data_IF_592497736257
#
_entry.id   IF_592497736257
#
_cell.length_a   1.000
_cell.length_b   1.000
_cell.length_c   1.000
_cell.angle_alpha   90.00
_cell.angle_beta   90.00
_cell.angle_gamma   90.00
#
_symmetry.space_group_name_H-M   'P 1'
#
loop_
_entity.id
_entity.type
_entity.pdbx_description
1 polymer ?
#
# COMPACT_ATOMS: atom_id res chain seq x y z
N UNK A 1 -19.43 -8.78 -46.05
CA UNK A 1 -20.55 -8.20 -45.46
C UNK A 1 -20.96 -9.09 -44.54
N UNK A 2 -21.11 -10.69 -44.54
CA UNK A 2 -21.72 -11.16 -44.06
C UNK A 2 -20.58 -12.36 -43.00
N UNK A 3 -19.49 -12.39 -43.01
CA UNK A 3 -18.31 -13.07 -42.09
C UNK A 3 -18.17 -11.56 -40.95
N UNK A 4 -18.29 -10.58 -41.58
CA UNK A 4 -18.14 -9.35 -40.09
C UNK A 4 -19.23 -9.35 -40.00
N UNK A 5 -20.52 -9.32 -39.69
CA UNK A 5 -21.46 -9.11 -39.35
C UNK A 5 -21.60 -10.68 -38.02
N UNK A 6 -21.45 -11.83 -38.74
CA UNK A 6 -21.39 -13.23 -38.00
C UNK A 6 -20.41 -13.09 -36.61
N UNK A 7 -19.12 -11.87 -36.76
CA UNK A 7 -17.97 -12.13 -36.05
C UNK A 7 -18.62 -10.86 -35.07
N UNK A 8 -18.99 -10.09 -35.34
CA UNK A 8 -19.60 -9.06 -34.04
C UNK A 8 -21.08 -9.83 -33.61
N UNK A 9 -21.58 -10.47 -34.15
CA UNK A 9 -23.06 -11.40 -33.36
C UNK A 9 -22.02 -12.53 -32.32
N UNK A 10 -21.20 -13.13 -32.65
CA UNK A 10 -20.52 -13.95 -32.11
C UNK A 10 -19.60 -13.60 -30.60
N UNK A 11 -19.08 -12.02 -30.71
CA UNK A 11 -18.21 -11.54 -29.95
C UNK A 11 -19.37 -10.91 -29.16
N UNK A 12 -20.17 -10.28 -29.16
CA UNK A 12 -21.54 -9.71 -28.66
C UNK A 12 -22.36 -10.56 -27.88
N UNK A 13 -22.30 -12.28 -28.13
CA UNK A 13 -22.74 -13.06 -27.55
C UNK A 13 -21.78 -13.54 -26.25
N UNK A 14 -21.06 -13.92 -26.64
CA UNK A 14 -19.48 -14.23 -26.27
C UNK A 14 -19.66 -12.94 -24.83
N UNK A 15 -19.11 -11.84 -25.09
CA UNK A 15 -19.40 -11.03 -23.81
C UNK A 15 -21.05 -10.96 -23.49
N UNK A 16 -22.09 -10.87 -24.13
CA UNK A 16 -23.41 -11.21 -22.87
C UNK A 16 -23.14 -12.21 -22.02
N UNK A 17 -23.07 -13.76 -22.69
CA UNK A 17 -22.53 -15.17 -21.71
C UNK A 17 -21.37 -14.73 -20.68
N UNK A 18 -20.66 -14.00 -20.86
CA UNK A 18 -19.38 -13.69 -19.83
C UNK A 18 -20.03 -12.53 -19.05
N UNK A 19 -21.32 -11.48 -19.04
CA UNK A 19 -21.50 -10.70 -17.89
C UNK A 19 -22.68 -11.52 -17.39
N UNK A 20 -23.65 -12.23 -17.96
CA UNK A 20 -23.98 -13.08 -17.25
C UNK A 20 -23.82 -14.05 -15.87
N UNK A 21 -22.61 -15.04 -16.75
CA UNK A 21 -21.97 -15.56 -16.05
C UNK A 21 -21.70 -15.10 -15.10
N UNK A 22 -21.15 -13.80 -14.69
CA UNK A 22 -20.56 -13.29 -13.83
C UNK A 22 -21.70 -12.75 -13.06
N UNK A 23 -22.58 -12.34 -12.78
CA UNK A 23 -24.18 -12.22 -12.07
C UNK A 23 -23.99 -12.95 -11.43
N UNK A 24 -24.12 -14.07 -12.36
CA UNK A 24 -24.71 -15.50 -11.74
C UNK A 24 -23.57 -16.23 -10.37
N UNK A 25 -22.46 -16.17 -11.00
CA UNK A 25 -21.63 -16.41 -10.13
C UNK A 25 -21.56 -15.29 -8.74
N UNK A 26 -21.84 -14.36 -8.92
CA UNK A 26 -21.81 -13.46 -7.77
C UNK A 26 -23.18 -13.04 -6.90
N UNK A 27 -24.55 -13.74 -7.31
CA UNK A 27 -25.51 -14.15 -6.52
C UNK A 27 -25.23 -15.89 -6.26
N UNK A 28 -24.57 -16.77 -6.52
CA UNK A 28 -24.26 -17.62 -5.94
C UNK A 28 -23.34 -17.40 -4.84
N UNK A 29 -22.13 -16.95 -5.22
CA UNK A 29 -21.50 -16.43 -4.16
C UNK A 29 -22.26 -15.71 -2.60
N UNK A 30 -22.99 -14.41 -3.27
CA UNK A 30 -23.68 -14.14 -2.15
C UNK A 30 -24.81 -15.03 -1.05
N UNK A 31 -25.23 -16.18 -1.64
CA UNK A 31 -26.04 -17.07 -1.73
C UNK A 31 -25.64 -17.81 -0.63
N UNK A 32 -24.36 -18.02 -0.78
CA UNK A 32 -23.46 -18.81 -0.43
C UNK A 32 -22.72 -18.23 1.03
N UNK A 33 -23.19 -17.05 1.11
CA UNK A 33 -22.11 -16.53 2.43
C UNK A 33 -23.26 -16.49 3.23
N UNK A 34 -24.36 -15.87 2.78
CA UNK A 34 -25.81 -15.74 3.85
C UNK A 34 -25.87 -17.36 4.40
N UNK A 35 -25.26 -18.35 3.43
CA UNK A 35 -25.85 -19.39 4.19
C UNK A 35 -25.17 -19.89 5.00
N UNK A 36 -23.52 -19.80 5.21
CA UNK A 36 -22.53 -19.61 6.47
C UNK A 36 -22.76 -18.35 7.42
N UNK A 37 -23.54 -17.44 6.71
CA UNK A 37 -23.62 -16.84 8.31
C UNK A 37 -24.56 -17.79 9.53
N UNK A 38 -25.06 -18.51 9.06
CA UNK A 38 -26.43 -19.54 9.58
C UNK A 38 -25.49 -20.26 10.90
N UNK A 39 -23.83 -20.58 10.81
CA UNK A 39 -23.17 -20.79 11.41
C UNK A 39 -22.52 -20.12 12.80
N UNK A 40 -22.33 -20.59 13.62
CA UNK A 40 -21.48 -19.92 14.78
C UNK A 40 -20.46 -18.71 14.90
N UNK A 41 -20.57 -17.83 14.62
CA UNK A 41 -18.66 -16.92 14.84
C UNK A 41 -17.77 -17.36 15.76
N UNK A 42 -16.97 -17.79 15.32
CA UNK A 42 -15.55 -18.31 15.95
C UNK A 42 -14.84 -17.21 16.64
N UNK A 43 -14.70 -17.28 18.29
CA UNK A 43 -14.63 -16.05 18.75
C UNK A 43 -12.94 -15.62 18.85
N UNK A 44 -12.28 -16.82 18.88
CA UNK A 44 -10.64 -16.61 18.33
C UNK A 44 -10.34 -17.12 17.23
N UNK A 45 -10.97 -16.09 15.88
CA UNK A 45 -10.77 -16.84 14.77
C UNK A 45 -10.56 -15.00 14.19
N UNK A 46 -9.21 -14.69 13.50
CA UNK A 46 -8.93 -13.72 12.36
C UNK A 46 -8.73 -13.84 11.10
N UNK A 47 -9.36 -13.52 10.28
CA UNK A 47 -8.93 -13.17 8.79
C UNK A 47 -8.36 -11.92 8.44
N UNK A 48 -7.07 -11.93 8.11
CA UNK A 48 -6.21 -11.35 7.56
C UNK A 48 -6.08 -10.56 5.86
N UNK A 49 -6.14 -9.89 5.29
CA UNK A 49 -5.21 -9.81 3.88
C UNK A 49 -5.03 -8.82 3.86
N UNK A 50 -4.04 -8.47 3.06
CA UNK A 50 -3.49 -6.88 2.28
C UNK A 50 -3.58 -6.77 0.79
N UNK A 51 -3.98 -5.79 0.22
CA UNK A 51 -4.44 -5.22 -0.95
C UNK A 51 -5.22 -6.28 -1.79
N UNK A 52 -6.23 -6.60 -1.07
CA UNK A 52 -7.22 -7.76 -1.23
C UNK A 52 -6.78 -9.21 -1.99
N UNK A 53 -5.94 -9.61 -1.68
CA UNK A 53 -5.30 -11.02 -0.91
C UNK A 53 -4.32 -10.72 -1.77
N UNK A 54 -3.57 -9.43 -2.72
CA UNK A 54 -2.08 -10.09 -3.67
C UNK A 54 -1.12 -9.77 -3.18
N UNK A 55 -1.22 -9.44 -1.81
CA UNK A 55 0.32 -9.46 -1.46
C UNK A 55 0.57 -10.14 0.31
N UNK A 56 1.51 -10.62 1.12
CA UNK A 56 1.73 -10.50 2.46
C UNK A 56 2.46 -9.57 2.87
N UNK A 57 1.81 -8.45 3.06
CA UNK A 57 2.20 -7.21 3.24
C UNK A 57 1.81 -5.93 4.33
N UNK A 58 2.22 -4.49 4.52
CA UNK A 58 1.47 -3.72 5.07
C UNK A 58 1.00 -4.02 6.37
N UNK A 59 0.24 -3.38 7.05
CA UNK A 59 -0.16 -3.49 8.36
C UNK A 59 -0.79 -4.78 9.06
N UNK A 60 -1.64 -5.65 7.49
CA UNK A 60 -2.71 -6.98 8.00
C UNK A 60 -1.08 -7.67 8.72
N UNK A 61 -0.08 -7.67 7.61
CA UNK A 61 0.96 -8.28 8.46
C UNK A 61 1.86 -8.24 9.25
N UNK A 62 2.05 -7.39 9.92
CA UNK A 62 2.26 -6.78 11.23
C UNK A 62 1.70 -6.98 12.64
N UNK A 63 0.09 -6.98 11.82
CA UNK A 63 -0.82 -7.36 12.85
C UNK A 63 -0.73 -8.75 13.16
N UNK A 64 -0.46 -9.61 11.66
CA UNK A 64 -0.55 -11.11 11.78
C UNK A 64 0.26 -11.55 12.51
N UNK A 65 2.20 -10.66 12.71
CA UNK A 65 3.06 -11.55 13.27
C UNK A 65 2.94 -11.11 14.80
N UNK A 66 2.39 -10.02 15.25
CA UNK A 66 1.98 -9.89 16.46
C UNK A 66 1.22 -10.87 17.17
N UNK A 67 -0.01 -11.02 16.45
CA UNK A 67 -1.00 -12.07 16.94
C UNK A 67 -0.47 -13.25 17.01
N UNK A 68 0.57 -13.99 16.13
CA UNK A 68 0.70 -15.31 16.36
C UNK A 68 2.31 -15.33 17.57
N UNK A 69 2.43 -14.08 18.04
CA UNK A 69 3.24 -13.89 18.97
C UNK A 69 2.95 -13.89 20.22
N UNK A 70 1.67 -13.04 20.49
CA UNK A 70 1.22 -12.42 22.10
C UNK A 70 -0.02 -13.12 21.72
N UNK A 71 -0.54 -13.41 20.70
CA UNK A 71 -2.30 -13.89 20.98
C UNK A 71 -2.05 -15.48 19.89
N UNK A 72 -1.26 -16.60 20.61
CA UNK A 72 -1.46 -18.01 20.57
C UNK A 72 -2.69 -18.64 20.11
N UNK A 73 -3.70 -18.09 20.88
CA UNK A 73 -5.16 -18.95 20.79
C UNK A 73 -5.51 -18.71 19.58
N UNK A 74 -5.15 -17.17 19.13
CA UNK A 74 -6.27 -17.21 17.56
C UNK A 74 -5.97 -17.51 16.39
N UNK A 75 -7.22 -18.34 15.71
CA UNK A 75 -6.75 -19.36 14.60
C UNK A 75 -6.91 -18.23 13.48
N UNK A 76 -5.33 -17.95 12.88
CA UNK A 76 -5.13 -16.98 11.90
C UNK A 76 -5.58 -16.99 10.60
N UNK A 77 -6.06 -16.90 9.63
CA UNK A 77 -6.54 -17.29 8.27
C UNK A 77 -6.31 -16.29 7.79
N UNK A 78 -5.36 -15.92 6.56
CA UNK A 78 -5.14 -15.57 5.52
C UNK A 78 -6.07 -15.55 4.07
N UNK A 79 -6.17 -14.54 3.30
CA UNK A 79 -6.83 -13.90 2.16
C UNK A 79 -5.84 -14.09 1.03
N UNK A 80 -5.54 -15.12 0.45
CA UNK A 80 -4.36 -14.64 -1.06
C UNK A 80 -5.40 -14.74 -2.11
N UNK A 81 -4.72 -14.21 -3.34
CA UNK A 81 -5.18 -14.72 -4.37
C UNK A 81 -3.76 -15.52 -5.12
N UNK A 82 -2.74 -15.80 -4.79
CA UNK A 82 -2.11 -16.88 -5.08
C UNK A 82 -1.35 -17.55 -3.85
N UNK A 83 -1.82 -18.71 -3.88
CA UNK A 83 -1.34 -19.90 -3.22
C UNK A 83 0.01 -19.68 -2.67
N UNK A 84 1.11 -19.47 -3.69
CA UNK A 84 2.64 -19.60 -3.47
C UNK A 84 2.98 -18.29 -3.01
N UNK A 85 2.02 -17.20 -2.55
CA UNK A 85 2.31 -16.33 -1.17
C UNK A 85 2.64 -16.86 0.01
N UNK A 86 4.40 -16.87 0.25
CA UNK A 86 4.51 -17.60 1.82
C UNK A 86 4.07 -16.42 2.52
N UNK A 87 3.71 -17.50 4.20
CA UNK A 87 3.23 -16.62 5.09
C UNK A 87 3.85 -17.65 6.29
N UNK A 88 4.51 -17.22 6.98
CA UNK A 88 5.47 -17.73 7.97
C UNK A 88 4.41 -17.98 8.95
N UNK A 89 4.71 -18.95 9.93
CA UNK A 89 3.80 -19.56 11.21
C UNK A 89 3.18 -20.51 10.77
N UNK A 90 1.68 -20.49 11.40
CA UNK A 90 0.74 -21.57 11.21
C UNK A 90 -0.75 -20.81 10.61
N UNK A 91 -0.38 -19.85 9.94
CA UNK A 91 -2.06 -19.25 8.90
C UNK A 91 -2.48 -20.58 8.24
N UNK A 92 -4.01 -20.31 8.49
CA UNK A 92 -4.57 -21.34 6.93
C UNK A 92 -4.47 -20.07 5.88
N UNK A 93 -3.95 -20.63 4.96
CA UNK A 93 -3.70 -19.92 3.61
C UNK A 93 -5.24 -19.85 2.79
N UNK A 94 -6.25 -18.89 2.39
CA UNK A 94 -7.65 -19.36 1.77
C UNK A 94 -7.24 -18.67 0.53
N UNK A 95 -7.71 -19.24 -0.64
CA UNK A 95 -7.91 -18.33 -2.01
C UNK A 95 -8.76 -17.59 -2.25
N UNK A 96 -8.63 -16.23 -2.40
CA UNK A 96 -9.77 -15.13 -2.77
C UNK A 96 -11.03 -15.76 -3.35
N UNK A 97 -12.05 -15.39 -2.95
CA UNK A 97 -13.46 -15.75 -3.79
C UNK A 97 -13.69 -16.57 -3.34
N UNK A 98 -13.03 -17.89 -3.43
CA UNK A 98 -13.45 -19.66 -3.09
C UNK A 98 -14.52 -19.60 -1.89
N UNK A 99 -14.98 -20.95 -1.84
CA UNK A 99 -15.87 -21.14 -0.88
C UNK A 99 -15.07 -21.05 0.54
N UNK A 100 -14.40 -21.45 0.77
CA UNK A 100 -13.42 -21.39 1.99
C UNK A 100 -13.49 -19.94 2.71
N UNK A 101 -13.02 -18.99 1.52
CA UNK A 101 -13.22 -17.45 1.87
C UNK A 101 -14.76 -16.95 2.16
N UNK A 102 -15.54 -17.26 1.49
CA UNK A 102 -16.96 -17.19 2.19
C UNK A 102 -17.17 -17.39 3.85
N UNK A 103 -16.78 -18.75 3.93
CA UNK A 103 -17.21 -19.37 4.96
C UNK A 103 -16.16 -18.76 6.17
N UNK A 104 -15.06 -18.66 6.12
CA UNK A 104 -13.69 -17.82 7.03
C UNK A 104 -14.97 -16.68 7.51
N UNK A 105 -15.13 -15.93 6.11
CA UNK A 105 -15.55 -14.01 6.33
C UNK A 105 -16.89 -14.33 7.13
N UNK A 106 -17.76 -15.47 6.94
CA UNK A 106 -18.94 -15.58 7.85
C UNK A 106 -18.77 -15.86 9.11
N UNK A 107 -17.70 -16.55 9.88
CA UNK A 107 -17.45 -17.27 10.78
C UNK A 107 -16.45 -17.07 11.57
N UNK A 108 -15.40 -15.81 11.32
CA UNK A 108 -14.57 -14.94 11.58
C UNK A 108 -14.94 -14.01 12.93
N UNK A 109 -14.40 -14.05 14.28
CA UNK A 109 -14.96 -12.49 14.61
C UNK A 109 -14.29 -11.54 14.69
N UNK A 110 -12.77 -11.44 13.93
CA UNK A 110 -12.20 -10.63 13.28
C UNK A 110 -11.72 -10.50 12.03
N UNK A 111 -11.99 -8.78 11.39
CA UNK A 111 -11.64 -8.88 10.08
C UNK A 111 -10.45 -7.84 9.97
N UNK A 112 -9.31 -8.64 9.38
CA UNK A 112 -8.58 -7.50 9.18
C UNK A 112 -7.89 -7.27 7.77
N UNK A 113 -8.49 -5.70 7.44
CA UNK A 113 -8.08 -5.48 6.07
C UNK A 113 -7.22 -4.22 6.14
N UNK A 114 -6.13 -3.87 4.78
CA UNK A 114 -5.85 -2.46 4.31
C UNK A 114 -6.53 -1.79 3.26
N UNK A 115 -7.47 -3.05 2.83
CA UNK A 115 -8.67 -2.60 1.00
C UNK A 115 -9.82 -2.32 1.68
N UNK A 116 -10.78 -1.59 1.10
CA UNK A 116 -12.03 -1.97 1.28
C UNK A 116 -12.46 -3.52 0.95
N UNK A 117 -13.33 -3.94 1.34
CA UNK A 117 -14.13 -4.92 1.16
C UNK A 117 -15.14 -4.86 0.02
N UNK A 118 -15.77 -5.83 -0.36
CA UNK A 118 -17.04 -6.27 -1.22
C UNK A 118 -18.10 -5.90 -0.74
N UNK A 119 -18.91 -5.37 -0.85
CA UNK A 119 -20.35 -5.21 -0.52
C UNK A 119 -21.28 -6.33 -0.01
N UNK A 120 -20.99 -7.32 -0.50
CA UNK A 120 -21.49 -8.48 -0.30
C UNK A 120 -21.17 -9.24 0.87
N UNK A 121 -20.22 -8.69 1.98
CA UNK A 121 -19.55 -9.37 2.67
C UNK A 121 -20.16 -8.39 4.39
N UNK A 122 -21.39 -8.99 4.81
CA UNK A 122 -21.99 -7.98 5.47
C UNK A 122 -21.66 -8.41 6.61
N UNK A 123 -21.42 -7.97 7.93
CA UNK A 123 -20.93 -8.00 9.20
C UNK A 123 -22.06 -8.25 9.88
N UNK A 124 -22.24 -9.23 10.91
CA UNK A 124 -22.54 -9.38 12.13
C UNK A 124 -22.35 -8.79 13.10
N UNK A 125 -23.25 -8.55 14.52
CA UNK A 125 -22.86 -8.01 15.48
C UNK A 125 -22.01 -8.58 16.36
N UNK A 126 -21.38 -9.76 16.12
CA UNK A 126 -20.44 -10.29 17.00
C UNK A 126 -19.17 -10.18 16.08
N UNK A 127 -19.17 -9.80 14.94
CA UNK A 127 -18.33 -10.08 14.18
C UNK A 127 -17.58 -8.53 14.80
N UNK A 128 -16.14 -8.08 14.81
CA UNK A 128 -14.99 -6.83 14.57
C UNK A 128 -14.25 -6.55 13.24
N UNK A 129 -14.86 -5.53 12.47
CA UNK A 129 -13.78 -5.35 11.63
C UNK A 129 -13.31 -4.20 11.71
N UNK A 130 -11.44 -4.35 11.74
CA UNK A 130 -10.54 -3.47 11.60
C UNK A 130 -10.12 -3.31 10.23
N UNK A 131 -10.24 -1.76 10.16
CA UNK A 131 -9.57 -1.28 9.25
C UNK A 131 -8.18 -0.28 9.22
N UNK A 132 -7.07 -1.11 8.22
CA UNK A 132 -5.73 -0.30 9.05
C UNK A 132 -5.72 0.85 8.04
N UNK A 133 -6.51 0.97 6.64
CA UNK A 133 -5.70 1.95 5.76
C UNK A 133 -4.48 1.20 5.37
N UNK A 134 -3.82 2.36 4.61
CA UNK A 134 -2.15 2.12 3.88
C UNK A 134 -1.72 3.14 3.81
N UNK A 135 -1.84 4.20 4.53
CA UNK A 135 -0.57 5.47 4.59
C UNK A 135 -1.47 6.74 4.66
N UNK A 136 -0.60 7.68 5.21
CA UNK A 136 -0.83 8.85 6.00
C UNK A 136 -1.85 9.77 4.14
N UNK A 137 -2.65 10.65 4.65
CA UNK A 137 -3.25 11.00 3.18
C UNK A 137 -2.54 12.54 2.72
N UNK A 138 -1.67 12.21 1.50
CA UNK A 138 -1.16 13.77 0.96
C UNK A 138 -2.67 14.14 0.08
N UNK A 139 -2.85 13.36 -0.51
CA UNK A 139 -4.15 13.71 -2.01
C UNK A 139 -5.36 13.49 -1.27
N UNK A 140 -6.51 14.20 -1.36
CA UNK A 140 -8.15 14.14 -0.72
C UNK A 140 -8.30 12.93 -1.23
N UNK A 141 -9.41 12.33 -0.39
CA UNK A 141 -9.45 11.10 -0.40
C UNK A 141 -11.11 10.83 -0.28
N UNK A 142 -12.21 10.10 -0.46
CA UNK A 142 -13.08 9.80 -0.85
C UNK A 142 -14.47 11.11 -0.82
N UNK A 143 -14.95 11.38 0.01
CA UNK A 143 -15.93 12.26 0.14
C UNK A 143 -15.32 13.34 0.11
N UNK A 144 -13.94 13.39 0.51
CA UNK A 144 -13.23 14.85 0.37
C UNK A 144 -12.66 15.14 -1.09
N UNK A 145 -12.86 14.51 -2.29
CA UNK A 145 -12.28 14.68 -3.50
C UNK A 145 -13.61 15.07 -4.37
N UNK A 146 -13.32 16.35 -4.88
CA UNK A 146 -13.96 17.41 -5.50
C UNK A 146 -14.81 17.10 -6.33
N UNK A 147 -13.74 15.98 -7.60
CA UNK A 147 -14.35 15.72 -8.86
C UNK A 147 -13.86 14.04 -8.88
N UNK A 148 -14.84 13.21 -9.21
CA UNK A 148 -14.28 12.19 -9.17
C UNK A 148 -13.86 11.39 -10.54
N UNK A 149 -12.27 11.77 -11.02
CA UNK A 149 -12.36 11.51 -12.77
C UNK A 149 -12.37 10.49 -13.03
N UNK A 150 -12.05 9.01 -12.31
CA UNK A 150 -12.00 7.64 -12.45
C UNK A 150 -13.16 6.78 -11.59
N UNK A 151 -14.03 7.51 -10.83
CA UNK A 151 -15.36 7.26 -10.43
C UNK A 151 -16.58 6.67 -10.92
N UNK A 152 -17.04 5.71 -10.62
CA UNK A 152 -18.23 5.56 -10.89
C UNK A 152 -19.28 6.81 -10.41
N UNK A 153 -20.40 6.74 -10.74
CA UNK A 153 -21.52 7.75 -10.80
C UNK A 153 -22.25 7.80 -8.59
N UNK A 154 -21.47 6.41 -8.85
CA UNK A 154 -22.35 6.16 -7.27
C UNK A 154 -20.94 5.96 -6.21
N UNK A 155 -19.68 6.80 -6.34
CA UNK A 155 -18.35 6.13 -5.95
C UNK A 155 -18.22 6.73 -4.42
N UNK A 156 -18.35 7.62 -4.39
CA UNK A 156 -18.75 8.45 -3.08
C UNK A 156 -19.60 7.76 -1.98
N UNK A 157 -20.93 7.56 -2.44
CA UNK A 157 -22.01 6.33 -1.20
C UNK A 157 -21.03 4.81 -1.21
N UNK A 158 -20.93 4.48 -2.17
CA UNK A 158 -20.01 2.83 -1.54
C UNK A 158 -19.03 3.51 -1.30
N UNK A 159 -18.31 4.23 -1.28
CA UNK A 159 -16.97 4.91 -0.28
C UNK A 159 -17.75 4.73 1.22
N UNK A 160 -18.69 5.72 1.08
CA UNK A 160 -19.13 6.29 2.72
C UNK A 160 -20.02 4.77 3.05
N UNK A 161 -20.80 4.17 2.72
CA UNK A 161 -21.19 2.91 3.28
C UNK A 161 -20.38 1.66 3.52
N UNK A 162 -18.96 1.72 2.90
CA UNK A 162 -18.11 0.80 3.29
C UNK A 162 -17.15 1.23 4.49
N UNK A 163 -17.08 2.20 4.68
CA UNK A 163 -16.51 2.88 6.00
C UNK A 163 -17.31 2.86 7.08
N UNK A 164 -18.92 2.99 6.79
CA UNK A 164 -19.83 2.64 8.15
C UNK A 164 -20.13 1.20 8.55
N UNK A 165 -18.96 0.60 8.15
CA UNK A 165 -18.65 -0.94 8.58
C UNK A 165 -18.14 -1.55 9.20
N UNK A 166 -17.16 -0.43 9.46
CA UNK A 166 -15.91 -0.28 10.37
C UNK A 166 -16.01 -0.49 11.78
N UNK A 167 -15.33 -0.82 12.66
CA UNK A 167 -15.48 -0.62 14.28
C UNK A 167 -14.38 -0.48 14.58
N UNK A 168 -13.09 -0.15 13.89
CA UNK A 168 -12.27 0.45 13.89
C UNK A 168 -11.31 0.40 12.65
N UNK A 169 -10.45 1.96 12.79
CA UNK A 169 -9.95 2.41 12.04
C UNK A 169 -8.64 2.97 12.33
N UNK A 170 -7.21 2.27 11.52
CA UNK A 170 -6.01 2.87 12.40
C UNK A 170 -5.55 3.97 11.48
N UNK A 171 -5.08 5.29 12.40
CA UNK A 171 -4.84 6.41 12.29
C UNK A 171 -2.86 6.00 12.79
N UNK A 172 -2.19 6.97 12.10
CA UNK A 172 -0.70 7.06 11.82
C UNK A 172 -0.31 8.02 13.39
N UNK A 173 -1.34 9.35 12.80
CA UNK A 173 -1.29 10.80 13.42
C UNK A 173 -2.74 11.41 13.30
N UNK A 174 -2.54 12.46 14.26
CA UNK A 174 -3.83 13.69 14.23
C UNK A 174 -3.86 14.21 12.79
N UNK A 175 -3.06 14.34 12.04
CA UNK A 175 -3.45 14.91 10.90
C UNK A 175 -4.42 14.01 10.48
N UNK A 176 -3.57 12.58 10.32
CA UNK A 176 -4.68 11.79 9.48
C UNK A 176 -6.10 11.20 9.92
N UNK A 177 -5.70 11.10 11.49
CA UNK A 177 -7.38 11.50 12.41
C UNK A 177 -8.52 11.97 12.07
N UNK A 178 -8.09 13.83 11.63
CA UNK A 178 -8.94 14.84 11.14
C UNK A 178 -9.16 14.13 9.56
N UNK A 179 -8.47 14.33 8.59
CA UNK A 179 -8.64 13.62 7.49
C UNK A 179 -9.59 12.28 6.80
N UNK A 180 -9.49 11.39 8.36
CA UNK A 180 -10.68 10.38 7.84
C UNK A 180 -11.55 10.42 8.71
N UNK A 181 -11.97 11.21 9.18
CA UNK A 181 -13.67 11.88 9.58
C UNK A 181 -14.05 11.95 8.59
N UNK A 182 -13.46 13.54 8.07
CA UNK A 182 -14.19 13.83 7.01
C UNK A 182 -14.05 13.09 5.59
N UNK A 183 -12.89 12.67 4.89
CA UNK A 183 -12.79 11.51 4.04
C UNK A 183 -14.06 10.37 4.06
N UNK A 184 -13.86 9.57 4.91
CA UNK A 184 -14.09 8.75 5.07
C UNK A 184 -15.90 8.75 6.14
N UNK A 185 -16.24 10.06 6.43
CA UNK A 185 -17.37 10.14 7.08
C UNK A 185 -17.87 9.32 8.32
N UNK A 186 -16.82 8.99 9.19
CA UNK A 186 -16.65 8.24 10.34
C UNK A 186 -16.28 9.28 11.44
N UNK A 187 -16.90 8.68 12.73
CA UNK A 187 -16.80 9.12 14.03
C UNK A 187 -15.29 8.81 14.42
N UNK A 188 -14.96 10.01 15.31
CA UNK A 188 -13.66 10.05 16.11
C UNK A 188 -13.00 8.75 16.93
N UNK A 189 -14.56 8.21 17.83
CA UNK A 189 -14.39 7.24 18.28
C UNK A 189 -14.16 5.67 17.94
N UNK A 190 -14.46 5.40 16.14
CA UNK A 190 -13.37 4.12 16.02
C UNK A 190 -12.00 4.42 15.35
N UNK A 191 -11.72 5.89 15.31
CA UNK A 191 -10.42 5.82 15.08
C UNK A 191 -9.68 5.59 16.23
N UNK A 192 -8.58 4.71 16.06
CA UNK A 192 -7.29 4.26 16.82
C UNK A 192 -6.13 4.89 16.48
N UNK A 193 -5.67 6.58 16.71
CA UNK A 193 -4.56 6.97 16.59
C UNK A 193 -3.34 6.28 17.36
N UNK A 194 -2.39 5.82 16.80
CA UNK A 194 -1.31 4.83 17.78
C UNK A 194 -0.02 4.48 16.68
N UNK A 195 -0.36 5.31 15.38
CA UNK A 195 0.67 4.33 14.42
C UNK A 195 -0.02 3.26 13.26
N UNK A 196 1.37 3.81 12.82
CA UNK A 196 0.61 2.31 11.71
C UNK A 196 1.53 0.63 11.79
N UNK A 197 1.05 -0.34 12.09
CA UNK A 197 1.56 -1.50 12.56
C UNK A 197 2.65 -2.01 11.92
N UNK A 198 2.79 -1.69 10.48
CA UNK A 198 3.85 -1.48 9.34
C UNK A 198 5.06 -0.83 9.93
N UNK A 199 4.82 0.30 10.51
CA UNK A 199 5.93 1.16 10.74
C UNK A 199 6.50 0.74 12.16
N UNK A 200 6.21 -0.46 12.89
CA UNK A 200 6.85 -0.69 13.84
C UNK A 200 8.48 -1.46 13.76
N UNK A 201 8.35 -2.04 12.71
CA UNK A 201 9.63 -2.40 12.25
C UNK A 201 10.55 -1.24 11.57
N UNK A 202 10.16 -0.15 11.55
CA UNK A 202 11.00 1.23 11.43
C UNK A 202 12.15 1.68 12.47
N UNK A 203 11.29 1.26 13.55
CA UNK A 203 11.71 1.86 14.69
C UNK A 203 12.56 0.17 15.72
N UNK A 204 11.73 -0.20 15.10
CA UNK A 204 12.15 -1.70 16.07
C UNK A 204 13.58 -2.52 15.93
N UNK A 205 13.78 -2.15 14.56
CA UNK A 205 14.88 -3.24 13.38
C UNK A 205 16.24 -3.21 13.90
N UNK A 206 16.62 -4.04 13.92
CA UNK A 206 17.84 -4.71 14.47
C UNK A 206 19.14 -4.70 12.72
N UNK A 207 20.15 -4.48 13.31
CA UNK A 207 21.33 -4.85 11.62
C UNK A 207 21.17 -5.98 11.24
N UNK A 208 20.91 -7.15 12.24
CA UNK A 208 20.40 -8.42 11.78
C UNK A 208 19.15 -8.03 10.58
N UNK A 209 18.26 -7.72 10.63
CA UNK A 209 16.83 -7.06 9.72
C UNK A 209 17.57 -6.76 8.68
N UNK A 210 18.09 -5.60 9.08
CA UNK A 210 18.64 -5.09 7.62
C UNK A 210 19.72 -6.21 6.77
N UNK A 211 20.55 -6.89 7.27
CA UNK A 211 21.52 -7.78 6.55
C UNK A 211 20.69 -8.93 5.94
N UNK A 212 19.73 -9.70 6.81
CA UNK A 212 18.77 -10.74 5.77
C UNK A 212 17.98 -9.71 4.45
N UNK A 213 18.02 -8.56 4.81
CA UNK A 213 17.04 -8.05 3.39
C UNK A 213 18.27 -7.82 2.47
N UNK A 214 19.35 -7.06 2.85
CA UNK A 214 20.42 -7.08 1.99
C UNK A 214 20.87 -8.10 1.29
N UNK A 215 21.09 -9.50 2.24
CA UNK A 215 21.12 -10.82 1.40
C UNK A 215 20.38 -11.48 0.40
N UNK A 216 18.83 -10.78 0.67
CA UNK A 216 18.04 -11.26 -0.05
C UNK A 216 17.84 -10.93 -1.44
N UNK A 217 18.30 -9.35 -1.54
CA UNK A 217 18.53 -8.31 -2.70
C UNK A 217 19.69 -8.57 -3.51
N UNK A 218 21.02 -9.69 -2.85
CA UNK A 218 21.90 -9.62 -3.30
C UNK A 218 22.85 -8.22 -2.99
N UNK A 219 22.79 -7.31 -2.50
CA UNK A 219 23.53 -6.22 -1.90
C UNK A 219 24.79 -6.99 -1.26
N UNK A 220 25.88 -6.50 -2.05
CA UNK A 220 27.10 -6.75 -1.15
C UNK A 220 27.64 -5.71 -0.60
N UNK A 221 28.85 -5.39 -0.01
CA UNK A 221 29.66 -4.37 0.25
C UNK A 221 28.76 -3.42 0.97
N UNK A 222 29.57 -2.18 1.26
CA UNK A 222 29.27 -0.83 2.18
C UNK A 222 28.87 -0.13 1.49
N UNK A 223 28.60 0.28 0.16
CA UNK A 223 27.56 1.08 -1.22
C UNK A 223 26.28 1.06 -0.40
N UNK A 224 26.12 3.09 -0.26
CA UNK A 224 25.16 3.07 0.28
C UNK A 224 23.73 2.80 -0.56
N UNK A 225 22.57 2.97 -0.12
CA UNK A 225 21.82 2.39 -0.95
C UNK A 225 20.94 3.60 -1.13
N UNK A 226 20.23 4.14 -2.23
CA UNK A 226 19.05 5.04 -2.87
C UNK A 226 18.54 4.05 -2.95
N UNK A 227 16.73 4.51 -2.93
CA UNK A 227 15.76 3.97 -2.67
C UNK A 227 14.86 4.87 -3.74
N UNK A 228 14.29 4.38 -5.08
CA UNK A 228 13.21 5.10 -5.86
C UNK A 228 11.79 4.68 -5.32
N UNK A 229 10.88 5.67 -5.25
CA UNK A 229 9.97 5.37 -5.14
C UNK A 229 8.81 6.19 -5.95
N UNK A 230 8.89 6.40 -7.01
CA UNK A 230 7.61 7.42 -7.46
C UNK A 230 6.22 6.71 -7.49
N UNK A 231 5.60 7.56 -7.38
CA UNK A 231 4.11 7.90 -7.89
C UNK A 231 3.64 7.32 -9.14
N UNK A 232 2.06 6.50 -9.36
CA UNK A 232 1.80 6.36 -10.46
C UNK A 232 1.43 7.29 -10.74
N UNK A 233 1.36 7.74 -12.13
CA UNK A 233 0.56 8.43 -13.16
C UNK A 233 -0.72 7.82 -13.78
N UNK A 234 -2.02 8.21 -14.00
CA UNK A 234 -2.88 7.44 -14.40
C UNK A 234 -3.25 8.15 -16.22
N UNK A 235 -2.55 8.73 -16.40
CA UNK A 235 -2.69 9.95 -17.18
C UNK A 235 -1.59 8.98 -18.44
N UNK A 236 -0.50 8.30 -18.20
CA UNK A 236 0.23 7.59 -19.12
C UNK A 236 -0.19 6.46 -19.74
N UNK A 237 -1.46 6.22 -19.65
CA UNK A 237 -2.08 4.88 -20.48
C UNK A 237 -1.69 5.04 -22.22
N UNK A 238 -0.97 3.79 -23.03
CA UNK A 238 -1.31 3.82 -24.33
C UNK A 238 -2.33 3.14 -24.63
N UNK A 239 -2.88 3.88 -25.37
CA UNK A 239 -4.22 3.46 -26.40
C UNK A 239 -4.26 1.62 -26.43
N UNK A 240 -3.32 1.00 -26.34
CA UNK A 240 -3.11 -0.52 -26.70
C UNK A 240 -2.72 -1.50 -25.36
N UNK A 241 -3.21 -0.81 -24.36
CA UNK A 241 -3.12 -1.74 -22.79
C UNK A 241 -1.63 -1.69 -22.13
N UNK A 242 -0.93 -1.75 -23.23
CA UNK A 242 0.61 -1.22 -22.95
C UNK A 242 0.84 0.27 -22.11
N UNK A 243 1.09 0.09 -20.92
CA UNK A 243 1.37 1.04 -20.19
C UNK A 243 2.63 1.71 -20.37
N UNK A 244 3.09 2.59 -20.96
CA UNK A 244 4.59 3.16 -21.13
C UNK A 244 5.00 3.90 -19.93
N UNK A 245 5.95 3.51 -19.35
CA UNK A 245 6.59 4.46 -18.56
C UNK A 245 7.84 4.72 -18.66
N UNK A 246 8.23 6.11 -18.51
CA UNK A 246 9.18 6.65 -19.04
C UNK A 246 10.01 7.08 -17.82
N UNK A 247 10.76 6.26 -17.49
CA UNK A 247 11.74 6.87 -16.32
C UNK A 247 12.08 7.60 -16.42
N UNK A 248 11.95 8.77 -15.43
CA UNK A 248 12.64 10.24 -15.41
C UNK A 248 14.03 10.54 -14.66
N UNK A 249 14.10 9.02 -14.17
CA UNK A 249 16.23 9.17 -13.65
C UNK A 249 17.22 8.44 -15.20
N UNK A 250 18.09 9.70 -15.57
CA UNK A 250 19.04 9.00 -15.81
C UNK A 250 19.89 8.28 -15.05
N UNK A 251 19.78 7.03 -15.40
CA UNK A 251 20.18 6.28 -14.58
C UNK A 251 21.58 5.94 -14.65
N UNK A 252 22.24 5.95 -16.24
CA UNK A 252 23.74 5.67 -16.49
C UNK A 252 24.64 7.44 -16.43
N UNK A 253 24.39 8.29 -15.86
CA UNK A 253 24.50 9.39 -15.88
C UNK A 253 24.52 9.41 -14.15
N UNK A 254 23.25 8.35 -12.97
CA UNK A 254 23.40 8.61 -11.56
C UNK A 254 24.95 7.36 -11.70
N UNK A 255 25.21 6.18 -12.41
CA UNK A 255 26.08 5.85 -12.31
C UNK A 255 27.53 5.92 -12.57
N UNK A 256 27.68 6.48 -13.44
CA UNK A 256 29.41 7.46 -13.80
C UNK A 256 29.07 8.42 -12.35
N UNK A 257 28.47 9.01 -11.68
CA UNK A 257 28.45 9.70 -10.29
C UNK A 257 28.65 9.63 -9.26
N UNK A 258 27.87 8.34 -8.82
CA UNK A 258 27.91 7.55 -7.26
C UNK A 258 28.02 6.31 -7.71
N UNK A 259 28.61 5.63 -8.90
CA UNK A 259 28.05 4.11 -8.68
C UNK A 259 29.42 3.36 -8.23
N UNK A 260 30.64 3.98 -7.99
CA UNK A 260 31.81 3.72 -6.62
C UNK A 260 31.17 3.62 -5.54
N UNK A 261 30.29 4.37 -5.16
CA UNK A 261 29.68 5.02 -3.69
C UNK A 261 28.54 4.63 -3.33
N UNK A 262 27.87 4.29 -4.42
CA UNK A 262 26.14 3.44 -4.44
C UNK A 262 25.71 3.00 -4.91
N UNK A 263 23.90 2.44 -4.66
CA UNK A 263 23.76 1.65 -5.90
C UNK A 263 22.13 2.52 -5.80
N UNK A 264 21.07 1.98 -6.62
CA UNK A 264 20.00 2.16 -6.28
C UNK A 264 18.53 1.03 -6.67
N UNK A 265 17.53 1.45 -5.73
CA UNK A 265 16.55 0.26 -5.85
C UNK A 265 15.68 0.70 -6.56
N UNK A 266 14.56 0.21 -7.22
CA UNK A 266 13.84 1.13 -8.20
C UNK A 266 12.61 0.39 -7.88
N UNK A 267 12.17 0.77 -7.13
CA UNK A 267 10.61 0.62 -6.83
C UNK A 267 9.34 1.05 -7.18
N UNK A 268 9.28 0.56 -8.35
CA UNK A 268 8.04 1.20 -9.48
C UNK A 268 6.63 0.51 -8.98
N UNK A 269 5.23 1.06 -9.75
CA UNK A 269 4.54 0.79 -9.68
C UNK A 269 4.17 -1.00 -10.41
N UNK A 270 3.56 -1.62 -9.76
CA UNK A 270 3.52 -3.37 -10.95
C UNK A 270 3.07 -2.90 -12.29
N UNK A 271 2.38 -2.28 -12.28
CA UNK A 271 1.97 -1.67 -13.59
C UNK A 271 2.40 -1.67 -14.91
N UNK A 272 3.78 -1.31 -14.71
CA UNK A 272 4.82 -0.62 -15.43
C UNK A 272 6.44 -1.58 -15.12
N UNK A 273 6.13 -2.34 -14.00
CA UNK A 273 7.51 -3.03 -13.46
C UNK A 273 8.40 -4.25 -14.78
N UNK A 274 7.18 -4.62 -15.32
CA UNK A 274 7.97 -5.56 -16.19
C UNK A 274 8.21 -4.88 -18.39
N UNK A 275 8.76 -3.39 -17.72
CA UNK A 275 9.29 -2.73 -18.85
C UNK A 275 10.52 -1.82 -18.30
N UNK A 276 11.03 -1.86 -17.24
CA UNK A 276 12.95 -1.10 -17.22
C UNK A 276 13.44 -1.82 -17.71
N UNK A 277 13.92 -0.88 -18.66
CA UNK A 277 15.48 -1.76 -19.45
C UNK A 277 16.74 -0.88 -18.63
N UNK A 278 17.17 -1.79 -17.95
CA UNK A 278 18.86 -1.64 -17.31
C UNK A 278 19.45 -1.67 -18.01
N UNK A 279 19.75 -2.02 -19.29
CA UNK A 279 21.02 -2.34 -20.45
C UNK A 279 21.88 -1.29 -19.79
N UNK A 280 23.47 -1.75 -19.25
CA UNK A 280 24.34 -0.88 -18.82
C UNK A 280 24.41 -0.31 -17.49
N UNK A 281 23.42 -0.82 -16.92
CA UNK A 281 23.69 -0.23 -15.36
C UNK A 281 23.17 -1.83 -14.55
N UNK A 282 23.03 -2.25 -14.92
CA UNK A 282 22.70 -3.57 -14.16
C UNK A 282 23.79 -4.05 -12.92
N UNK A 283 24.83 -3.49 -12.41
CA UNK A 283 25.62 -3.17 -11.38
C UNK A 283 25.06 -2.30 -10.35
N UNK A 284 24.48 -1.34 -10.88
CA UNK A 284 24.22 -0.08 -10.14
C UNK A 284 22.67 0.06 -9.88
N UNK A 285 21.52 -0.06 -10.73
CA UNK A 285 20.28 -0.27 -10.45
C UNK A 285 19.66 -1.78 -10.56
N UNK A 286 18.72 -1.60 -9.74
CA UNK A 286 18.23 -3.20 -9.09
C UNK A 286 16.67 -2.77 -9.51
N UNK A 287 15.88 -3.75 -10.24
CA UNK A 287 14.47 -3.63 -9.86
C UNK A 287 13.61 -4.44 -9.01
N UNK A 288 13.70 -3.60 -7.89
CA UNK A 288 12.86 -4.00 -6.41
C UNK A 288 11.11 -4.23 -6.61
N UNK A 289 10.30 -3.98 -7.82
CA UNK A 289 9.24 -3.59 -8.06
C UNK A 289 8.25 -4.73 -7.12
N UNK A 290 9.15 -5.74 -7.54
CA UNK A 290 8.18 -7.16 -6.97
C UNK A 290 8.44 -7.91 -5.42
N UNK A 291 9.05 -7.06 -4.99
CA UNK A 291 9.67 -7.07 -3.32
C UNK A 291 8.59 -6.89 -2.44
N UNK A 292 8.64 -7.66 -1.66
CA UNK A 292 7.11 -8.20 -0.80
C UNK A 292 6.36 -6.66 -0.30
N UNK A 293 7.44 -6.66 0.38
CA UNK A 293 7.18 -5.46 1.63
C UNK A 293 8.21 -4.20 1.35
N UNK A 294 7.62 -2.77 1.29
CA UNK A 294 8.47 -2.21 1.10
C UNK A 294 9.22 -1.37 2.21
N UNK A 295 8.46 -1.52 3.77
CA UNK A 295 9.21 -1.34 4.71
C UNK A 295 10.20 -2.25 5.07
N UNK A 296 10.67 -3.29 4.40
CA UNK A 296 12.04 -3.91 4.67
C UNK A 296 12.83 -2.93 3.26
N UNK A 297 12.49 -2.39 2.98
CA UNK A 297 13.09 -2.10 1.70
C UNK A 297 13.76 -0.61 2.07
N UNK A 298 13.01 0.48 3.12
CA UNK A 298 13.37 1.47 3.85
C UNK A 298 14.43 1.23 4.99
N UNK A 299 14.05 -0.12 5.43
CA UNK A 299 15.12 -0.23 6.73
C UNK A 299 17.05 -0.17 6.18
N UNK A 300 17.02 -0.69 4.38
CA UNK A 300 18.26 -1.02 4.21
C UNK A 300 18.23 0.00 3.60
N UNK A 301 17.79 1.62 2.52
CA UNK A 301 18.06 2.54 2.20
C UNK A 301 18.62 3.62 3.46
N UNK A 302 19.60 4.74 2.28
CA UNK A 302 20.25 5.13 3.11
C UNK A 302 19.51 6.82 3.02
N UNK A 303 18.98 6.70 1.43
CA UNK A 303 18.36 8.10 1.12
C UNK A 303 16.72 7.35 0.29
N UNK A 304 15.73 7.71 0.06
CA UNK A 304 14.75 7.70 -1.00
C UNK A 304 14.18 9.09 -1.49
N UNK A 305 13.85 8.97 -2.85
CA UNK A 305 13.84 9.75 -3.30
C UNK A 305 12.70 9.11 -3.68
N UNK A 306 11.83 10.23 -3.64
CA UNK A 306 10.15 9.57 -4.07
C UNK A 306 9.23 11.14 -4.78
N UNK A 307 7.77 11.21 -4.91
CA UNK A 307 7.25 12.35 -5.22
C UNK A 307 6.21 13.08 -4.40
N UNK A 308 5.04 12.43 -4.81
CA UNK A 308 3.82 12.95 -4.34
C UNK A 308 2.87 11.53 -3.69
N UNK A 309 4.00 10.79 -2.88
CA UNK A 309 3.69 9.47 -2.60
C UNK A 309 3.22 9.21 -0.75
N UNK A 310 2.63 8.52 -0.54
CA UNK A 310 2.57 8.71 1.44
C UNK A 310 3.81 7.64 1.96
N UNK A 311 4.71 7.26 0.77
CA UNK A 311 5.82 6.60 1.23
C UNK A 311 6.86 7.75 1.81
N UNK A 312 7.06 9.05 1.87
CA UNK A 312 7.46 9.95 2.60
C UNK A 312 7.59 9.95 3.74
N UNK A 313 6.26 9.70 4.13
CA UNK A 313 5.89 9.71 5.92
C UNK A 313 6.33 8.57 6.70
N UNK A 314 5.77 7.46 6.07
CA UNK A 314 6.08 6.33 6.85
C UNK A 314 7.88 6.11 6.88
N UNK A 315 8.87 6.49 5.32
CA UNK A 315 10.32 6.89 5.56
C UNK A 315 10.68 7.57 6.66
N UNK A 316 10.05 9.25 6.51
CA UNK A 316 10.47 9.71 7.79
C UNK A 316 10.90 9.11 8.81
N UNK A 317 9.88 8.34 9.48
CA UNK A 317 10.02 7.56 10.96
C UNK A 317 11.75 6.98 11.00
N UNK A 318 12.65 7.17 9.93
CA UNK A 318 14.03 6.24 10.60
C UNK A 318 14.74 7.72 10.09
N UNK A 319 14.38 8.69 10.45
CA UNK A 319 15.01 9.94 10.18
C UNK A 319 15.97 10.18 9.70
N UNK A 320 16.16 9.67 8.05
CA UNK A 320 17.03 9.21 6.79
C UNK A 320 16.23 10.13 5.97
N UNK A 321 17.28 10.89 5.18
CA UNK A 321 17.13 12.17 4.14
C UNK A 321 16.51 11.61 2.90
N UNK A 322 15.20 12.34 2.53
CA UNK A 322 13.98 12.14 1.23
C UNK A 322 14.18 13.36 0.81
N UNK A 323 14.11 12.92 -0.70
CA UNK A 323 14.53 13.91 -1.84
C UNK A 323 13.23 14.11 -2.84
N UNK A 324 12.40 14.76 -3.03
CA UNK A 324 11.50 15.03 -3.85
C UNK A 324 11.36 15.51 -5.44
N UNK A 325 11.42 14.66 -5.96
CA UNK A 325 11.53 14.57 -7.62
C UNK A 325 10.73 14.66 -8.50
N UNK A 326 10.17 15.81 -8.16
CA UNK A 326 8.27 16.51 -8.63
C UNK A 326 8.72 17.04 -10.08
N UNK A 327 9.13 16.66 -11.18
CA UNK A 327 9.04 17.14 -12.48
C UNK A 327 8.22 17.15 -13.08
N UNK A 328 6.99 17.42 -12.48
CA UNK A 328 5.67 17.65 -12.86
C UNK A 328 4.41 18.20 -11.79
N UNK A 329 5.15 19.01 -10.97
CA UNK A 329 4.28 19.08 -9.53
C UNK A 329 3.30 20.19 -10.00
N UNK A 330 3.16 21.17 -10.89
CA UNK A 330 2.13 22.12 -11.08
C UNK A 330 0.61 20.73 -11.85
N UNK A 331 1.43 20.31 -13.17
CA UNK A 331 0.34 19.50 -13.75
C UNK A 331 -0.46 18.66 -12.74
N UNK A 332 0.60 17.72 -12.04
CA UNK A 332 0.30 16.77 -11.06
C UNK A 332 -0.60 17.30 -9.76
N UNK A 333 -0.52 18.38 -9.31
CA UNK A 333 -1.34 19.33 -8.62
C UNK A 333 -2.76 19.51 -8.76
N UNK A 334 -2.81 20.23 -10.14
CA UNK A 334 -4.02 21.20 -10.60
C UNK A 334 -4.63 20.55 -11.48
N UNK A 335 -4.52 19.13 -12.05
CA UNK A 335 -5.39 18.42 -13.02
C UNK A 335 -5.45 17.31 -12.41
N UNK A 336 -4.61 16.20 -11.60
CA UNK A 336 -5.14 15.10 -11.03
C UNK A 336 -5.97 15.30 -9.77
N UNK A 337 -5.59 15.78 -8.84
CA UNK A 337 -5.83 15.48 -7.73
C UNK A 337 -5.61 16.81 -6.55
N UNK A 338 -6.10 17.33 -5.59
CA UNK A 338 -6.00 18.32 -4.86
C UNK A 338 -5.16 17.68 -3.74
N UNK A 339 -4.65 18.32 -3.02
CA UNK A 339 -3.52 18.02 -1.94
C UNK A 339 -4.07 18.31 -0.52
N UNK A 340 -3.87 17.97 0.36
CA UNK A 340 -4.37 18.46 1.96
C UNK A 340 -3.76 19.26 2.55
N UNK A 341 -2.90 19.48 2.66
CA UNK A 341 -1.98 20.57 2.80
C UNK A 341 -0.47 20.78 1.49
N UNK A 342 -0.54 22.11 1.62
CA UNK A 342 1.10 22.56 0.50
C UNK A 342 2.37 22.21 0.78
N UNK A 343 2.73 20.67 0.29
CA UNK A 343 4.18 20.04 -0.21
C UNK A 343 5.34 21.04 -0.52
N UNK A 344 5.14 22.45 -0.99
CA UNK A 344 5.80 23.31 -0.93
C UNK A 344 6.54 24.13 0.40
N UNK A 345 5.05 24.47 1.80
CA UNK A 345 5.38 24.61 3.14
C UNK A 345 5.98 23.84 4.22
N UNK A 346 5.71 22.57 4.01
CA UNK A 346 5.57 21.43 4.25
C UNK A 346 6.46 20.37 4.05
N UNK A 347 7.62 19.82 3.83
CA UNK A 347 8.23 18.52 3.13
C UNK A 347 9.38 18.15 3.90
N UNK A 348 8.78 16.47 3.72
CA UNK A 348 10.05 15.67 4.40
C UNK A 348 11.24 15.99 4.43
N UNK A 349 11.82 16.49 2.75
CA UNK A 349 13.26 17.16 2.50
C UNK A 349 13.04 18.04 1.27
N UNK A 350 14.31 18.72 0.41
CA UNK A 350 14.22 19.08 -0.65
C UNK A 350 13.27 18.86 -1.40
N UNK A 351 12.90 20.04 -2.72
CA UNK A 351 12.00 19.68 -3.24
C UNK A 351 12.69 19.88 -4.54
N UNK A 352 13.12 19.14 -5.70
CA UNK A 352 13.57 19.46 -6.54
C UNK A 352 12.87 19.13 -8.17
N UNK A 353 13.24 19.96 -9.20
CA UNK A 353 12.62 19.50 -10.70
C UNK A 353 13.33 19.37 -11.75
N UNK A 354 14.42 19.00 -11.45
CA UNK A 354 15.43 19.17 -12.71
C UNK A 354 16.59 18.02 -12.42
N UNK A 355 16.86 17.51 -13.71
CA UNK A 355 17.96 16.43 -13.09
C UNK A 355 19.52 16.64 -12.08
N UNK A 356 20.15 17.86 -12.62
CA UNK A 356 20.67 18.24 -12.22
C UNK A 356 20.92 18.62 -10.50
N UNK A 357 19.79 19.14 -10.20
CA UNK A 357 19.71 19.43 -8.64
C UNK A 357 19.19 18.25 -7.98
N UNK A 358 18.80 17.50 -8.55
CA UNK A 358 18.61 15.67 -7.69
C UNK A 358 19.95 15.42 -7.76
N UNK A 359 21.03 15.05 -8.49
CA UNK A 359 22.33 14.98 -8.42
C UNK A 359 22.85 15.41 -7.05
N UNK A 360 22.44 17.19 -7.11
CA UNK A 360 23.58 17.97 -5.93
C UNK A 360 22.74 17.46 -4.58
N UNK A 361 21.25 16.75 -4.64
CA UNK A 361 20.68 16.44 -3.43
C UNK A 361 20.71 14.97 -2.77
N UNK A 362 21.44 14.25 -3.93
CA UNK A 362 21.95 13.15 -3.97
C UNK A 362 23.46 13.05 -3.00
N UNK A 363 24.70 13.97 -3.73
CA UNK A 363 25.30 13.80 -3.33
C UNK A 363 25.33 14.63 -1.52
N UNK A 364 24.60 15.22 -1.58
CA UNK A 364 24.42 16.00 -0.25
C UNK A 364 24.09 14.58 0.95
N UNK A 365 23.00 14.10 0.53
CA UNK A 365 22.68 12.63 1.14
C UNK A 365 23.80 11.86 1.43
N UNK A 366 24.29 11.57 0.51
CA UNK A 366 25.58 10.54 0.39
C UNK A 366 26.58 11.05 1.40
N UNK A 367 26.85 11.97 1.43
CA UNK A 367 27.75 12.72 2.07
C UNK A 367 27.39 13.19 3.62
N UNK A 368 26.24 12.68 4.18
CA UNK A 368 25.86 13.00 5.36
C UNK A 368 25.70 14.61 5.91
N UNK A 369 25.40 15.36 4.69
CA UNK A 369 24.88 16.82 4.44
C UNK A 369 23.76 17.25 4.58
N UNK A 370 22.62 15.94 4.17
CA UNK A 370 21.24 16.37 4.03
C UNK A 370 20.67 15.44 4.98
N UNK A 371 19.86 15.84 5.81
CA UNK A 371 19.21 15.47 7.14
C UNK A 371 17.48 15.22 7.19
N UNK A 372 17.07 14.62 7.40
CA UNK A 372 15.56 14.86 7.24
C UNK A 372 14.93 16.03 8.05
N UNK A 373 13.93 16.36 7.63
CA UNK A 373 12.91 17.80 7.67
C UNK A 373 12.29 17.69 9.59
N UNK A 374 12.53 18.11 10.41
CA UNK A 374 12.96 17.65 11.54
C UNK A 374 10.92 18.64 11.73
N UNK A 375 10.24 19.59 11.01
CA UNK A 375 9.16 19.99 11.11
C UNK A 375 8.12 19.08 10.86
N UNK A 376 8.32 18.38 9.29
CA UNK A 376 7.47 17.28 8.92
C UNK A 376 7.31 16.53 10.10
N UNK A 377 8.86 15.56 10.51
CA UNK A 377 8.90 14.21 11.53
C UNK A 377 7.94 15.22 12.53
N UNK A 378 7.85 15.66 13.08
CA UNK A 378 7.38 16.02 14.25
C UNK A 378 5.72 16.62 14.03
N UNK A 379 5.31 16.89 12.52
CA UNK A 379 4.16 17.23 12.52
C UNK A 379 3.44 15.32 12.47
N UNK A 380 3.80 14.65 11.70
CA UNK A 380 3.44 13.46 11.03
C UNK A 380 3.76 12.36 11.97
N UNK A 381 4.78 12.34 12.47
CA UNK A 381 5.75 10.79 13.05
C UNK A 381 6.19 10.93 14.44
N UNK A 382 5.49 11.64 15.13
CA UNK A 382 5.60 11.48 16.91
C UNK A 382 5.04 10.53 17.12
N UNK A 383 4.24 10.48 17.19
CA UNK A 383 2.71 9.13 17.86
C UNK A 383 4.16 7.70 16.99
N UNK A 384 4.30 7.43 16.36
CA UNK A 384 5.11 6.20 15.81
C UNK A 384 6.13 5.74 17.15
N UNK A 385 6.00 4.89 17.82
CA UNK A 385 6.56 4.08 18.77
C UNK A 385 6.99 2.84 18.66
N UNK A 386 7.07 2.43 17.69
CA UNK A 386 7.13 1.24 17.59
C UNK A 386 6.51 -0.34 18.18
N UNK A 387 5.38 -0.02 19.03
CA UNK A 387 4.43 -0.74 19.20
C UNK A 387 2.61 -0.61 18.82
N UNK A 388 2.86 -0.15 17.67
CA UNK A 388 1.14 -0.17 17.30
C UNK A 388 0.58 -0.94 16.98
N UNK A 389 1.31 -2.72 16.51
CA UNK A 389 0.54 -3.68 16.67
C UNK A 389 0.15 -3.64 17.91
N UNK A 390 0.52 -3.97 18.79
CA UNK A 390 0.41 -4.59 20.19
C UNK A 390 -1.09 -3.62 20.58
N UNK A 391 -1.11 -2.17 20.68
CA UNK A 391 -1.73 -1.23 20.98
C UNK A 391 -2.69 -2.00 20.09
N UNK A 392 -2.91 -1.71 18.75
CA UNK A 392 -4.27 -2.52 18.53
C UNK A 392 -5.01 -3.77 18.57
N UNK A 393 -3.92 -4.73 18.73
CA UNK A 393 -4.52 -5.72 18.89
C UNK A 393 -5.00 -5.88 20.23
N UNK A 394 -4.51 -5.36 21.36
CA UNK A 394 -5.57 -5.15 22.26
C UNK A 394 -6.55 -4.57 22.55
N UNK A 395 -6.46 -3.64 21.67
CA UNK A 395 -7.75 -2.61 21.99
C UNK A 395 -8.85 -3.70 21.32
N UNK A 396 -8.82 -4.56 19.95
CA UNK A 396 -9.53 -5.12 19.31
C UNK A 396 -10.09 -6.68 19.98
N UNK A 397 -9.11 -7.35 20.44
CA UNK A 397 -9.66 -8.55 21.22
C UNK A 397 -9.58 -8.40 22.62
N UNK A 398 -9.30 -7.68 23.51
CA UNK A 398 -10.16 -6.95 24.73
C UNK A 398 -11.57 -7.29 24.83
#
# INVERSE_FOLDING_TARGET
MSLFLLLINSVATFFILYIFRRKIMSLIAKKTYYFFQKFPVKSNRAVFSSFSGKYYSDNPKYLYLECIKNHPNIECIWVVDDNRIDIPGKAIKVRNKSFKHLYYMATSKYWIFNARIPAMFTKREEQVYLQTWHGTPLKKLGLDMDVAYFATANYKHNFYKNAQRWDYLVSANKFSTKVFQSSFGVDKDIIVECGYPRNDILINHSESDVLKVKNSLNIEGDKKVILYCPTWRDDQKRTDKQYGFNLKLDLCRLKEKFGDSAIILLRMHYLIADNLDLTGVEDFAYDVSNYPDIQELYIVSDIMITDYSSTMFDYTNLKKPVILYTYDLDKYKDILRGFYFDIMNLSPGPIVIEHPELEDEIEKGLSGKLTYNEDFYNEFCTIERGNASNKILNTMIS
#
